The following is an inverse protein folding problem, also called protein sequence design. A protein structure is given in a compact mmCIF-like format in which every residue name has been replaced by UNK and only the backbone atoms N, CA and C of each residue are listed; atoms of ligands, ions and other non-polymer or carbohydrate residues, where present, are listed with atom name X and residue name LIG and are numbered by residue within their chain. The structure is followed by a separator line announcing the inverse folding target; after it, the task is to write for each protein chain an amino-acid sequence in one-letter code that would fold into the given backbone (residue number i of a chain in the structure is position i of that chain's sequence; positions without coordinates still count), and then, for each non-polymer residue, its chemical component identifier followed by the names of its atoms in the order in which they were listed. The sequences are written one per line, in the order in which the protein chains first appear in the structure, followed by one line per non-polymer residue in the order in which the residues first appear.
data_IF_941935765533
#
_entry.id   IF_941935765533
#
_cell.length_a   1.000
_cell.length_b   1.000
_cell.length_c   1.000
_cell.angle_alpha   90.00
_cell.angle_beta   90.00
_cell.angle_gamma   90.00
#
_symmetry.space_group_name_H-M   'P 1'
#
loop_
_entity.id
_entity.type
_entity.pdbx_description
1 polymer ?
#
# COMPACT_ATOMS: atom_id res chain seq x y z
N UNK A 1 -7.24 16.40 18.46
CA UNK A 1 -5.58 15.86 18.57
C UNK A 1 -4.73 15.15 17.59
N UNK A 2 -3.62 15.70 16.75
CA UNK A 2 -3.69 14.93 15.69
C UNK A 2 -2.13 14.69 15.83
N UNK A 3 -1.60 12.93 15.15
CA UNK A 3 -0.88 12.24 15.42
C UNK A 3 0.18 12.55 14.11
N UNK A 4 1.28 12.65 13.94
CA UNK A 4 1.96 12.36 12.54
C UNK A 4 3.01 11.57 12.52
N UNK A 5 3.36 11.02 12.19
CA UNK A 5 4.46 10.38 11.52
C UNK A 5 4.62 9.73 9.96
N UNK A 6 5.74 9.69 9.63
CA UNK A 6 6.41 9.37 8.44
C UNK A 6 6.53 7.96 8.00
N UNK A 7 5.91 7.13 9.29
CA UNK A 7 5.80 5.60 8.43
C UNK A 7 4.12 5.20 8.37
N UNK A 8 3.77 4.91 7.56
CA UNK A 8 2.36 4.05 7.36
C UNK A 8 1.86 2.66 8.23
N UNK A 9 3.06 2.37 8.40
CA UNK A 9 2.95 1.28 9.87
C UNK A 9 2.73 1.80 11.04
N UNK A 10 3.06 2.79 11.48
CA UNK A 10 2.65 3.36 12.90
C UNK A 10 1.29 4.00 12.66
N UNK A 11 0.45 4.49 11.77
CA UNK A 11 -0.81 5.03 11.31
C UNK A 11 -2.22 3.90 11.52
N UNK A 12 -1.38 2.84 11.17
CA UNK A 12 -2.25 1.17 10.96
C UNK A 12 -2.05 1.27 12.20
N UNK A 13 -1.47 0.79 13.47
CA UNK A 13 -1.15 0.13 14.63
C UNK A 13 -2.04 0.93 15.54
N UNK A 14 -1.88 2.47 15.32
CA UNK A 14 -2.15 3.08 16.21
C UNK A 14 -4.22 3.40 15.87
N UNK A 15 -4.80 3.40 14.60
CA UNK A 15 -5.81 3.33 14.82
C UNK A 15 -6.73 1.79 14.99
N UNK A 16 -5.78 0.62 14.38
CA UNK A 16 -5.98 -0.73 15.12
C UNK A 16 -6.52 -0.50 16.65
N UNK A 17 -5.67 0.05 17.42
CA UNK A 17 -5.30 0.12 18.95
C UNK A 17 -6.57 1.31 19.33
N UNK A 18 -7.28 2.11 18.52
CA UNK A 18 -8.16 2.92 18.55
C UNK A 18 -7.90 4.07 19.09
N UNK A 19 -6.72 4.37 18.36
CA UNK A 19 -6.17 6.08 19.07
C UNK A 19 -7.33 7.06 17.80
N UNK A 20 -7.46 6.11 17.00
CA UNK A 20 -8.50 7.10 16.16
C UNK A 20 -8.86 6.83 14.78
N UNK A 21 -8.64 7.68 13.85
CA UNK A 21 -9.00 7.50 12.34
C UNK A 21 -7.59 7.59 11.58
N UNK A 22 -7.07 6.71 10.27
CA UNK A 22 -5.92 6.55 9.63
C UNK A 22 -6.25 6.95 8.15
N UNK A 23 -5.60 7.65 7.40
CA UNK A 23 -5.49 7.34 6.05
C UNK A 23 -4.78 6.33 5.58
N UNK A 24 -5.07 4.96 4.62
CA UNK A 24 -4.07 4.07 4.83
C UNK A 24 -4.16 3.68 3.58
N UNK A 25 -3.54 2.55 2.96
CA UNK A 25 -4.12 2.20 1.43
C UNK A 25 -4.40 1.21 1.96
N UNK A 26 -5.00 1.03 0.77
CA UNK A 26 -6.07 -0.35 0.57
C UNK A 26 -5.74 -1.48 0.87
N UNK A 27 -4.96 -2.02 0.56
CA UNK A 27 -4.36 -3.18 1.18
C UNK A 27 -3.86 -3.40 2.26
N UNK A 28 -2.98 -2.06 2.74
CA UNK A 28 -3.18 -2.43 4.33
C UNK A 28 -3.83 -1.98 5.47
N UNK A 29 -5.42 -1.51 4.53
CA UNK A 29 -6.13 -1.12 5.74
C UNK A 29 -7.16 -2.98 5.70
N UNK A 30 -7.23 -3.52 4.41
CA UNK A 30 -7.67 -4.52 4.25
C UNK A 30 -7.45 -6.02 5.02
N UNK A 31 -6.53 -5.80 5.30
CA UNK A 31 -5.57 -7.08 5.98
C UNK A 31 -5.96 -7.31 7.66
N UNK A 32 -6.78 -5.85 8.51
CA UNK A 32 -7.10 -6.47 9.46
C UNK A 32 -8.77 -6.27 9.97
N UNK A 33 -9.01 -7.07 10.24
CA UNK A 33 -10.99 -7.44 10.50
C UNK A 33 -11.07 -6.23 11.76
N UNK A 34 -10.27 -5.48 12.37
CA UNK A 34 -10.53 -4.82 13.13
C UNK A 34 -10.87 -3.49 12.92
N UNK A 35 -10.11 -3.04 11.48
CA UNK A 35 -10.29 -1.70 10.49
C UNK A 35 -11.90 -1.75 10.15
N UNK A 36 -12.20 -0.66 9.94
CA UNK A 36 -13.48 -0.51 9.34
C UNK A 36 -12.98 0.69 7.86
N UNK A 37 -13.60 0.53 7.19
CA UNK A 37 -13.51 2.06 6.16
C UNK A 37 -14.14 3.02 6.45
N UNK A 38 -14.23 4.73 6.46
CA UNK A 38 -14.50 5.47 7.02
C UNK A 38 -15.10 5.98 5.77
N UNK A 39 -16.42 6.20 5.44
CA UNK A 39 -17.01 7.13 4.36
C UNK A 39 -16.57 8.39 3.95
N UNK A 40 -15.19 8.44 2.92
CA UNK A 40 -14.94 9.95 2.83
C UNK A 40 -15.51 10.78 1.42
N UNK A 41 -16.53 12.03 1.69
CA UNK A 41 -16.86 12.47 0.62
C UNK A 41 -16.05 12.89 -0.84
N UNK A 42 -14.59 13.30 -0.22
CA UNK A 42 -13.21 13.78 -0.95
C UNK A 42 -13.05 11.97 -1.91
N UNK A 43 -12.34 13.54 -2.99
CA UNK A 43 -11.48 12.03 -3.87
C UNK A 43 -10.13 12.00 -3.02
N UNK A 44 -9.98 10.24 -2.80
CA UNK A 44 -8.23 10.06 -2.19
C UNK A 44 -7.31 9.91 -3.35
N UNK A 45 -6.19 10.40 -3.14
CA UNK A 45 -5.38 10.40 -4.12
C UNK A 45 -4.88 8.89 -3.86
N UNK A 46 -4.96 8.55 -5.49
CA UNK A 46 -4.29 7.35 -6.26
C UNK A 46 -2.72 7.46 -6.36
N UNK A 47 -2.12 6.41 -5.37
CA UNK A 47 -0.24 6.55 -5.91
C UNK A 47 -0.19 5.58 -6.97
N UNK A 48 -0.08 5.92 -7.48
CA UNK A 48 0.90 4.87 -8.56
C UNK A 48 2.55 4.21 -7.90
N UNK A 49 2.18 2.84 -7.87
CA UNK A 49 3.42 1.57 -7.38
C UNK A 49 4.34 1.66 -8.30
N UNK A 50 6.19 1.68 -8.32
CA UNK A 50 6.66 1.78 -9.69
C UNK A 50 7.55 0.88 -8.81
N UNK A 51 8.23 0.16 -9.92
CA UNK A 51 9.07 -0.67 -9.56
C UNK A 51 10.42 -0.53 -10.42
N UNK A 52 11.46 0.08 -9.80
CA UNK A 52 12.87 0.35 -10.32
C UNK A 52 13.75 -0.10 -10.17
N UNK A 53 14.74 -0.29 -11.13
CA UNK A 53 15.92 -1.35 -11.35
C UNK A 53 17.02 -0.11 -11.85
N UNK A 54 18.22 -0.15 -10.92
CA UNK A 54 19.35 0.80 -11.33
C UNK A 54 19.76 0.25 -12.87
N UNK A 55 20.18 1.59 -13.30
CA UNK A 55 20.41 1.08 -14.96
C UNK A 55 21.90 0.19 -15.18
N UNK A 56 22.40 -0.05 -14.32
CA UNK A 56 23.57 -0.54 -14.52
C UNK A 56 23.24 -2.13 -14.26
N UNK A 57 22.09 -2.43 -13.64
CA UNK A 57 21.82 -4.00 -13.14
C UNK A 57 20.57 -4.48 -14.13
N UNK A 58 19.77 -3.43 -14.42
CA UNK A 58 18.42 -3.97 -15.15
C UNK A 58 18.55 -5.35 -16.04
N UNK A 59 19.88 -4.98 -16.98
CA UNK A 59 20.40 -6.25 -17.65
C UNK A 59 20.72 -7.42 -17.18
N UNK A 60 20.97 -7.72 -15.98
CA UNK A 60 21.48 -8.88 -15.19
C UNK A 60 20.19 -9.87 -15.31
N UNK A 61 20.54 -10.83 -15.90
CA UNK A 61 19.75 -12.28 -15.56
C UNK A 61 19.07 -12.16 -14.40
N UNK A 62 19.24 -12.51 -13.07
CA UNK A 62 18.56 -12.50 -12.25
C UNK A 62 17.80 -11.06 -11.99
N UNK A 63 18.45 -9.62 -12.15
CA UNK A 63 17.08 -8.33 -11.89
C UNK A 63 16.24 -8.87 -12.97
N UNK A 64 16.62 -9.17 -13.85
CA UNK A 64 15.07 -9.32 -14.72
C UNK A 64 14.17 -10.62 -14.24
N UNK A 65 14.77 -11.78 -13.54
CA UNK A 65 14.04 -12.99 -13.19
C UNK A 65 13.03 -12.18 -11.89
N UNK A 66 13.77 -11.26 -11.16
CA UNK A 66 12.93 -10.75 -10.16
C UNK A 66 12.15 -9.55 -10.61
N UNK A 67 12.67 -8.96 -11.07
CA UNK A 67 11.50 -7.70 -11.82
C UNK A 67 10.08 -8.08 -12.40
N UNK A 68 10.20 -9.17 -13.07
CA UNK A 68 9.49 -10.34 -13.83
C UNK A 68 8.26 -10.86 -12.56
N UNK A 69 8.97 -11.39 -11.58
CA UNK A 69 7.98 -11.94 -10.67
C UNK A 69 7.72 -11.09 -9.85
N UNK A 70 8.30 -10.02 -9.24
CA UNK A 70 7.77 -8.66 -8.62
C UNK A 70 6.44 -8.46 -9.35
N UNK A 71 6.84 -8.63 -11.00
CA UNK A 71 5.74 -7.55 -11.58
C UNK A 71 3.95 -8.70 -11.45
N UNK A 72 4.45 -9.87 -11.73
CA UNK A 72 2.96 -10.84 -11.70
C UNK A 72 2.23 -11.44 -10.63
N UNK A 73 3.59 -11.04 -9.31
CA UNK A 73 3.08 -10.90 -8.21
C UNK A 73 1.81 -9.67 -7.48
N UNK A 74 2.45 -8.64 -8.17
CA UNK A 74 1.73 -7.03 -8.27
C UNK A 74 0.70 -7.28 -8.79
N UNK A 75 0.27 -7.96 -10.16
CA UNK A 75 -0.79 -8.34 -11.39
C UNK A 75 -1.87 -8.94 -10.08
N UNK A 76 -1.40 -10.35 -9.48
CA UNK A 76 -2.31 -11.07 -9.00
C UNK A 76 -3.00 -10.04 -7.82
N UNK A 77 -2.25 -9.42 -6.80
CA UNK A 77 -3.26 -8.57 -5.78
C UNK A 77 -3.15 -7.29 -6.65
N UNK A 78 -3.68 -7.00 -7.64
CA UNK A 78 -4.36 -5.92 -8.22
C UNK A 78 -5.35 -5.55 -7.55
N UNK A 79 -6.52 -6.35 -7.11
CA UNK A 79 -7.36 -6.19 -6.62
C UNK A 79 -7.32 -5.84 -5.24
N UNK A 80 -6.47 -6.28 -4.74
CA UNK A 80 -6.21 -5.86 -3.22
C UNK A 80 -5.81 -4.09 -2.80
N UNK A 81 -5.25 -3.69 -4.20
CA UNK A 81 -4.81 -2.39 -4.07
C UNK A 81 -5.90 -1.01 -4.37
N UNK A 82 -7.04 -2.26 -5.20
CA UNK A 82 -8.34 -1.60 -4.85
C UNK A 82 -9.17 -1.03 -3.64
N UNK A 83 -9.66 0.26 -3.86
CA UNK A 83 -10.64 0.79 -2.90
C UNK A 83 -12.13 0.51 -3.39
N UNK A 84 -12.42 -0.30 -3.50
CA UNK A 84 -13.94 -0.59 -4.04
C UNK A 84 -14.66 0.46 -2.64
N UNK A 85 -15.63 1.30 -3.46
CA UNK A 85 -16.94 2.07 -2.12
C UNK A 85 -17.76 0.71 -2.00
#
# INVERSE_FOLDING_TARGET
MAISSDSLGFGYVAAEKGLGIALLACIVGNSSANLVRVPIKSKVPVLPLWLVTHEGTRKLPGVKALAHYIRTQAQHKAADFGCSN
#
